data_IF_643728082089
#
_entry.id   IF_643728082089
#
_cell.length_a   1.000
_cell.length_b   1.000
_cell.length_c   1.000
_cell.angle_alpha   90.00
_cell.angle_beta   90.00
_cell.angle_gamma   90.00
#
_symmetry.space_group_name_H-M   'P 1'
#
loop_
_entity.id
_entity.type
_entity.pdbx_description
1 polymer ?
#
# COMPACT_ATOMS: atom_id res chain seq x y z
N UNK A 1 -25.47 -41.91 -20.41
CA UNK A 1 -24.28 -41.25 -21.27
C UNK A 1 -24.63 -40.09 -21.59
N UNK A 2 -23.77 -39.09 -21.40
CA UNK A 2 -22.56 -38.85 -21.88
C UNK A 2 -21.67 -38.02 -21.15
N UNK A 3 -20.59 -37.67 -20.73
CA UNK A 3 -19.91 -36.57 -20.11
C UNK A 3 -19.40 -35.61 -21.18
N UNK A 4 -19.52 -34.35 -20.70
CA UNK A 4 -19.33 -32.98 -21.63
C UNK A 4 -18.83 -32.25 -20.17
N UNK A 5 -17.00 -32.51 -20.07
CA UNK A 5 -16.31 -31.85 -19.25
C UNK A 5 -16.16 -30.55 -19.42
N UNK A 6 -17.09 -29.97 -17.87
CA UNK A 6 -16.53 -28.39 -17.24
C UNK A 6 -15.48 -28.33 -16.70
N UNK A 7 -14.43 -28.15 -17.16
CA UNK A 7 -13.10 -27.72 -15.89
C UNK A 7 -12.32 -27.12 -16.88
N UNK A 8 -12.61 -26.97 -17.64
CA UNK A 8 -11.70 -25.00 -18.03
C UNK A 8 -11.82 -24.13 -16.96
N UNK A 9 -10.81 -24.53 -15.44
CA UNK A 9 -10.16 -23.48 -14.94
C UNK A 9 -9.22 -22.46 -15.50
N UNK A 10 -10.04 -21.44 -15.65
CA UNK A 10 -9.01 -20.52 -16.21
C UNK A 10 -7.59 -20.02 -14.72
N UNK A 11 -6.50 -20.80 -15.28
CA UNK A 11 -5.38 -20.55 -14.35
C UNK A 11 -5.07 -18.96 -15.16
N UNK A 12 -6.33 -17.95 -14.33
CA UNK A 12 -5.57 -16.34 -14.20
C UNK A 12 -4.60 -16.44 -13.50
N UNK A 13 -3.20 -15.68 -14.18
CA UNK A 13 -1.91 -15.41 -13.13
C UNK A 13 -2.16 -14.27 -13.12
N UNK A 14 -2.61 -14.05 -11.72
CA UNK A 14 -2.66 -13.50 -10.80
C UNK A 14 -1.22 -12.68 -11.21
N UNK A 15 -0.46 -11.88 -12.32
CA UNK A 15 0.71 -11.07 -12.48
C UNK A 15 0.27 -10.36 -11.29
N UNK A 16 1.66 -10.68 -10.44
CA UNK A 16 2.12 -10.10 -9.74
C UNK A 16 2.03 -8.62 -9.77
N UNK A 17 1.42 -7.70 -9.10
CA UNK A 17 1.43 -6.40 -9.73
C UNK A 17 2.86 -5.59 -9.57
N UNK A 18 3.49 -5.10 -10.22
CA UNK A 18 4.53 -4.90 -11.06
C UNK A 18 5.52 -3.96 -10.44
N UNK A 19 5.57 -4.21 -9.12
CA UNK A 19 6.55 -3.20 -8.20
C UNK A 19 7.70 -3.47 -8.51
N UNK A 20 8.84 -2.43 -9.48
CA UNK A 20 10.28 -2.82 -9.90
C UNK A 20 11.29 -3.25 -8.32
N UNK A 21 10.73 -2.74 -7.36
CA UNK A 21 11.12 -3.42 -6.11
C UNK A 21 10.44 -4.29 -5.08
N UNK A 22 11.45 -5.04 -4.49
CA UNK A 22 10.51 -5.90 -3.40
C UNK A 22 9.71 -4.49 -2.28
N UNK A 23 8.91 -4.76 -1.79
CA UNK A 23 7.84 -3.73 -0.79
C UNK A 23 7.37 -4.50 0.34
N UNK A 24 8.03 -4.23 1.50
CA UNK A 24 7.40 -4.60 2.55
C UNK A 24 6.95 -3.46 3.74
N UNK A 25 4.73 -3.86 3.21
CA UNK A 25 3.95 -2.53 3.96
C UNK A 25 3.97 -3.43 5.11
N UNK A 26 3.87 -2.98 6.64
CA UNK A 26 3.69 -3.27 7.90
C UNK A 26 2.51 -2.26 8.37
N UNK A 27 1.41 -2.75 8.92
CA UNK A 27 -0.03 -2.00 8.83
C UNK A 27 -0.37 -2.47 10.69
N UNK A 28 -0.43 -1.15 11.23
CA UNK A 28 -1.05 -1.12 12.80
C UNK A 28 -2.37 -0.33 12.07
N UNK A 29 -3.28 -1.06 11.91
CA UNK A 29 -4.58 -0.01 11.47
C UNK A 29 -5.52 0.14 13.19
N UNK A 30 -4.82 -0.24 13.91
CA UNK A 30 -5.40 0.04 15.44
C UNK A 30 -7.53 -0.07 15.44
N UNK A 31 -7.95 -1.16 14.50
CA UNK A 31 -9.67 -1.23 14.48
C UNK A 31 -9.95 0.16 13.19
N UNK A 32 -8.93 0.71 12.36
CA UNK A 32 -9.48 1.53 11.27
C UNK A 32 -10.00 0.77 10.29
N UNK A 33 -10.76 0.90 9.22
CA UNK A 33 -11.17 0.59 8.80
C UNK A 33 -10.37 0.96 7.17
N UNK A 34 -9.16 1.01 7.09
CA UNK A 34 -8.35 1.66 5.97
C UNK A 34 -7.49 0.46 4.90
N UNK A 35 -7.94 0.91 3.80
CA UNK A 35 -7.22 -0.11 2.62
C UNK A 35 -6.09 0.42 2.39
N UNK A 36 -4.79 0.03 2.22
CA UNK A 36 -3.58 0.29 2.20
C UNK A 36 -2.99 -0.37 0.74
N UNK A 37 -2.22 0.86 -0.12
CA UNK A 37 -2.39 -0.35 -1.49
C UNK A 37 -0.45 0.90 -1.56
N UNK A 38 0.55 0.27 -2.27
CA UNK A 38 1.77 0.50 -2.58
C UNK A 38 1.59 0.77 -4.12
N UNK A 39 2.42 2.12 -4.74
CA UNK A 39 2.19 2.33 -5.78
C UNK A 39 3.77 2.63 -6.36
N UNK A 40 4.32 1.83 -7.25
CA UNK A 40 5.79 2.71 -7.90
C UNK A 40 5.30 3.72 -8.63
N UNK A 41 6.00 5.23 -8.70
CA UNK A 41 5.96 6.02 -9.30
C UNK A 41 6.86 6.43 -10.12
N UNK A 42 7.96 6.61 -9.48
CA UNK A 42 9.44 6.87 -10.07
C UNK A 42 10.62 5.86 -9.25
N UNK A 43 11.76 5.70 -9.81
CA UNK A 43 13.13 4.63 -9.60
C UNK A 43 13.15 5.29 -7.80
N UNK A 44 13.19 6.07 -7.49
CA UNK A 44 13.61 6.88 -6.33
C UNK A 44 12.54 7.59 -5.69
N UNK A 45 11.32 7.48 -5.90
CA UNK A 45 9.67 7.48 -5.69
C UNK A 45 8.74 6.34 -5.38
N UNK A 46 8.28 6.38 -3.60
CA UNK A 46 7.67 5.70 -3.31
C UNK A 46 6.27 6.17 -3.38
N UNK A 47 5.05 5.36 -3.67
CA UNK A 47 3.67 5.92 -3.24
C UNK A 47 2.55 4.90 -2.67
N UNK A 48 1.96 5.24 -1.40
CA UNK A 48 1.38 5.15 -1.03
C UNK A 48 -0.20 5.41 -0.40
N UNK A 49 -1.25 4.51 -1.54
CA UNK A 49 -2.69 4.81 -1.69
C UNK A 49 -3.51 4.89 -0.34
N UNK A 50 -4.02 5.54 0.41
CA UNK A 50 -4.81 4.84 1.53
C UNK A 50 -6.46 5.53 1.41
N UNK A 51 -7.11 4.57 1.34
CA UNK A 51 -9.03 4.76 1.38
C UNK A 51 -8.77 4.17 2.88
N UNK A 52 -10.43 5.21 3.25
CA UNK A 52 -10.55 4.48 4.69
C UNK A 52 -12.20 4.51 4.32
N UNK A 53 -12.59 3.35 4.66
CA UNK A 53 -13.86 2.53 4.82
C UNK A 53 -14.77 2.74 5.74
N UNK A 54 -14.01 3.43 6.87
CA UNK A 54 -14.75 3.44 7.91
C UNK A 54 -15.60 4.76 7.94
N UNK A 55 -16.47 4.69 9.21
CA UNK A 55 -17.56 5.85 9.25
C UNK A 55 -17.41 7.22 9.51
N UNK A 56 -15.89 7.22 10.22
CA UNK A 56 -15.48 8.47 11.02
C UNK A 56 -13.75 8.48 10.48
N UNK A 57 -13.24 10.09 10.88
CA UNK A 57 -12.05 10.26 10.17
C UNK A 57 -11.25 9.48 10.82
N UNK A 58 -10.18 9.30 10.25
CA UNK A 58 -8.84 8.50 10.87
C UNK A 58 -7.70 8.95 10.09
N UNK A 59 -6.67 8.73 11.54
CA UNK A 59 -5.11 9.81 11.28
C UNK A 59 -4.22 8.59 11.07
N UNK A 60 -3.58 8.53 9.64
CA UNK A 60 -2.74 7.95 9.44
C UNK A 60 -1.23 8.57 9.56
N UNK A 61 -0.75 7.81 9.92
CA UNK A 61 1.35 7.93 9.63
C UNK A 61 2.09 6.85 9.18
N UNK A 62 2.45 7.39 8.08
CA UNK A 62 3.84 6.28 7.31
C UNK A 62 5.07 7.06 7.11
N UNK A 63 5.59 5.52 8.13
CA UNK A 63 7.46 5.99 7.67
C UNK A 63 8.09 4.62 6.65
N UNK A 64 8.05 5.46 5.79
CA UNK A 64 8.92 5.05 4.48
C UNK A 64 10.95 5.22 4.51
N UNK A 65 10.90 4.08 4.24
CA UNK A 65 12.70 3.91 4.20
C UNK A 65 13.20 3.11 3.12
N UNK A 66 14.35 3.71 2.44
CA UNK A 66 14.82 2.58 1.38
C UNK A 66 16.40 2.68 1.84
N UNK A 67 16.53 1.24 2.40
CA UNK A 67 17.78 0.95 2.76
C UNK A 67 18.60 1.41 3.67
N UNK A 68 19.69 1.88 4.16
CA UNK A 68 20.27 2.65 5.13
C UNK A 68 19.70 4.37 4.89
N UNK A 69 19.05 5.01 4.25
CA UNK A 69 18.85 6.48 4.25
C UNK A 69 18.03 6.18 5.20
N UNK A 70 18.06 7.69 5.19
CA UNK A 70 17.07 8.64 6.60
C UNK A 70 15.87 8.43 6.13
N UNK A 71 14.52 7.68 6.85
CA UNK A 71 13.56 7.45 6.71
C UNK A 71 12.82 8.75 6.80
N UNK A 72 11.54 8.91 6.10
CA UNK A 72 10.81 9.72 5.45
C UNK A 72 9.28 9.89 6.35
N UNK A 73 8.97 10.25 7.22
CA UNK A 73 7.73 10.40 7.50
C UNK A 73 6.77 11.00 7.54
N UNK A 74 5.13 10.37 7.13
CA UNK A 74 4.13 11.06 6.48
C UNK A 74 3.04 11.27 7.61
N UNK A 75 1.85 11.74 7.49
CA UNK A 75 0.89 12.03 8.51
C UNK A 75 -0.47 12.44 7.60
N UNK A 76 -1.33 12.06 7.52
CA UNK A 76 -2.45 12.29 6.73
C UNK A 76 -3.92 12.10 7.74
N UNK A 77 -4.61 12.80 7.74
CA UNK A 77 -6.29 12.74 8.26
C UNK A 77 -6.82 12.24 6.69
N UNK A 78 -7.89 11.15 6.74
CA UNK A 78 -8.82 10.40 6.22
C UNK A 78 -10.08 10.78 6.58
N UNK A 79 -10.84 11.42 5.98
CA UNK A 79 -12.20 11.54 6.42
C UNK A 79 -12.94 10.14 5.85
N UNK A 80 -14.17 10.31 6.67
CA UNK A 80 -15.01 8.81 5.89
C UNK A 80 -15.45 8.76 4.51
N UNK A 81 -14.59 7.76 3.77
CA UNK A 81 -15.03 7.06 1.90
C UNK A 81 -13.55 7.97 1.44
N UNK A 82 -12.90 8.88 1.70
CA UNK A 82 -11.84 9.53 1.50
C UNK A 82 -10.43 8.60 1.00
N UNK A 83 -9.97 8.49 -0.16
CA UNK A 83 -8.63 8.41 -0.93
C UNK A 83 -7.72 9.16 -1.21
N UNK A 84 -6.46 9.02 -0.27
CA UNK A 84 -5.48 9.79 -0.68
C UNK A 84 -4.22 9.36 -0.82
N UNK A 85 -3.43 9.71 -1.61
CA UNK A 85 -1.86 9.00 -1.76
C UNK A 85 -0.83 9.85 -0.61
N UNK A 86 -0.22 8.79 -0.59
CA UNK A 86 1.16 9.42 0.79
C UNK A 86 2.31 9.56 -0.44
N UNK A 87 3.41 10.33 -0.53
CA UNK A 87 4.49 9.80 -1.14
C UNK A 87 6.38 10.54 -0.46
N UNK A 88 7.08 9.35 -0.86
CA UNK A 88 8.57 10.11 -0.56
C UNK A 88 9.37 9.19 -1.87
N UNK A 89 9.70 10.75 -1.64
CA UNK A 89 11.32 10.78 -2.52
C UNK A 89 12.46 10.81 -1.86
N UNK A 90 13.32 9.84 -2.48
CA UNK A 90 14.86 9.17 -1.91
C UNK A 90 15.68 10.17 -2.85
N UNK A 91 16.95 9.78 -2.05
CA UNK A 91 18.47 10.51 -2.82
C UNK A 91 18.72 9.48 -3.71
N UNK A 92 18.13 8.41 -3.22
CA UNK A 92 18.78 6.93 -4.28
C UNK A 92 17.55 6.20 -4.93
N UNK A 93 18.27 5.52 -5.90
CA UNK A 93 16.94 4.95 -6.26
C UNK A 93 16.40 3.63 -4.91
N UNK A 94 14.90 2.96 -5.27
CA UNK A 94 14.80 2.36 -3.97
C UNK A 94 15.33 1.03 -4.82
N UNK A 95 15.92 0.35 -3.94
CA UNK A 95 16.53 -1.35 -4.02
C UNK A 95 15.67 -2.08 -2.82
N UNK A 96 14.75 -1.53 -2.11
CA UNK A 96 13.95 -2.41 -0.97
C UNK A 96 12.74 -1.48 -0.38
N UNK A 97 11.87 -0.98 -0.47
CA UNK A 97 10.88 -0.18 0.10
C UNK A 97 10.22 -0.90 1.52
N UNK A 98 10.29 -0.28 2.57
CA UNK A 98 9.54 -0.81 3.65
C UNK A 98 8.79 0.59 4.01
N UNK A 99 7.31 0.60 4.38
CA UNK A 99 6.47 1.06 5.14
C UNK A 99 6.04 0.66 6.16
N UNK A 100 6.01 1.54 7.30
CA UNK A 100 5.51 1.17 8.38
C UNK A 100 3.97 2.29 8.64
N UNK A 101 2.91 1.80 8.39
CA UNK A 101 1.68 2.71 8.23
C UNK A 101 1.12 2.22 9.67
N UNK A 102 0.67 3.44 10.27
CA UNK A 102 0.15 3.20 11.83
C UNK A 102 -1.30 3.78 11.40
N UNK A 103 -2.43 3.67 11.69
CA UNK A 103 -3.86 4.41 11.65
C UNK A 103 -4.18 4.24 13.15
N UNK A 104 -5.19 5.49 13.37
CA UNK A 104 -6.00 5.28 14.03
C UNK A 104 -6.89 6.57 14.42
N UNK A 105 -8.50 5.39 14.66
CA UNK A 105 -9.84 5.72 14.43
C UNK A 105 -9.59 7.29 15.58
N UNK A 106 -10.36 8.82 15.17
CA UNK A 106 -10.19 10.14 15.80
C UNK A 106 -11.47 10.11 16.96
#
# INVERSE_FOLDING_TARGET
MKRLCFAALVIFPLSAVAVSYPVELEQELNGAEVLASTETIDRDMAGLVLQNFGEGPVECTAVFRNGPEMPRTRRITLEAGESKPMTAKFKRDVIKLRVKLTCEPQ
#
